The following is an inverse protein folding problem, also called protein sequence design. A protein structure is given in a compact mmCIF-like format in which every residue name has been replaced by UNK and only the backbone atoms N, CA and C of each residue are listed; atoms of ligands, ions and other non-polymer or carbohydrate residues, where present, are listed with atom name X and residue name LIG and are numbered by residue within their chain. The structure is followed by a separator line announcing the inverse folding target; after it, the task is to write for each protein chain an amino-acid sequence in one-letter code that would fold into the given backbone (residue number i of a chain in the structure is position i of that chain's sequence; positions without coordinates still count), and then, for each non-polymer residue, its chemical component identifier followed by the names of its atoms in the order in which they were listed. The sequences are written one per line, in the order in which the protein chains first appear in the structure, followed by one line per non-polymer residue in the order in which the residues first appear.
data_IF_164947965763
#
_entry.id   IF_164947965763
#
_cell.length_a   1.000
_cell.length_b   1.000
_cell.length_c   1.000
_cell.angle_alpha   90.00
_cell.angle_beta   90.00
_cell.angle_gamma   90.00
#
_symmetry.space_group_name_H-M   'P 1'
#
loop_
_entity.id
_entity.type
_entity.pdbx_description
1 polymer ?
#
# COMPACT_ATOMS: atom_id res chain seq x y z
N UNK A 1 -27.85 5.52 -3.15
CA UNK A 1 -26.33 5.57 -2.77
C UNK A 1 -25.87 5.25 -3.84
N UNK A 2 -25.39 5.50 -5.34
CA UNK A 2 -24.86 4.61 -6.17
C UNK A 2 -24.15 5.70 -6.93
N UNK A 3 -22.59 4.78 -6.56
CA UNK A 3 -21.36 5.85 -7.37
C UNK A 3 -20.37 6.54 -7.22
N UNK A 4 -20.35 6.55 -5.28
CA UNK A 4 -19.51 7.29 -4.85
C UNK A 4 -18.03 6.53 -4.03
N UNK A 5 -18.08 4.79 -4.30
CA UNK A 5 -17.25 4.10 -3.61
C UNK A 5 -17.06 3.10 -4.45
N UNK A 6 -15.56 3.12 -3.93
CA UNK A 6 -14.29 1.91 -4.98
C UNK A 6 -13.50 1.29 -3.68
N UNK A 7 -12.85 0.72 -4.27
CA UNK A 7 -11.76 -0.23 -3.27
C UNK A 7 -11.84 -1.28 -2.50
N UNK A 8 -13.63 -2.13 -2.17
CA UNK A 8 -14.41 -2.89 -1.52
C UNK A 8 -13.21 -3.74 -1.12
N UNK A 9 -12.94 -3.94 -0.11
CA UNK A 9 -12.33 -5.02 0.80
C UNK A 9 -12.79 -5.97 1.79
N UNK A 10 -12.63 -6.91 2.06
CA UNK A 10 -13.14 -7.55 3.77
C UNK A 10 -12.40 -7.80 4.60
N UNK A 11 -12.36 -7.70 5.68
CA UNK A 11 -11.65 -8.12 6.80
C UNK A 11 -11.77 -9.36 6.57
N UNK A 12 -10.71 -10.59 6.28
CA UNK A 12 -10.59 -12.17 6.97
C UNK A 12 -11.69 -12.64 7.50
N UNK A 13 -12.09 -12.59 8.50
CA UNK A 13 -12.45 -12.83 9.36
C UNK A 13 -14.12 -12.20 9.11
N UNK A 14 -15.04 -11.20 7.71
CA UNK A 14 -15.88 -10.61 7.33
C UNK A 14 -16.62 -9.84 8.21
N UNK A 15 -16.10 -9.67 9.28
CA UNK A 15 -16.64 -8.73 10.20
C UNK A 15 -16.87 -7.10 9.58
N UNK A 16 -15.55 -6.84 8.95
CA UNK A 16 -15.23 -5.44 8.05
C UNK A 16 -15.41 -5.81 6.73
N UNK A 17 -15.95 -4.80 6.37
CA UNK A 17 -15.78 -4.42 4.84
C UNK A 17 -15.01 -2.49 5.10
N UNK A 18 -14.01 -2.90 4.51
CA UNK A 18 -14.03 -1.36 4.33
C UNK A 18 -13.69 -1.03 2.67
N UNK A 19 -14.22 0.28 2.74
CA UNK A 19 -14.01 0.73 1.04
C UNK A 19 -13.70 2.18 1.16
N UNK A 20 -13.05 2.98 -0.16
CA UNK A 20 -12.80 4.23 -0.27
C UNK A 20 -13.68 5.14 -0.42
N UNK A 21 -14.17 6.13 -0.15
CA UNK A 21 -15.46 6.71 -0.43
C UNK A 21 -14.70 8.28 -0.60
N UNK A 22 -15.05 8.67 -2.01
CA UNK A 22 -14.83 10.30 -2.56
C UNK A 22 -15.76 11.22 -2.00
N UNK A 23 -14.59 11.92 -1.50
CA UNK A 23 -14.67 13.35 -0.49
C UNK A 23 -15.20 14.18 -1.05
N UNK A 24 -14.11 14.55 -2.20
CA UNK A 24 -13.85 15.75 -2.95
C UNK A 24 -13.58 15.24 -4.64
N UNK A 25 -13.75 16.43 -5.54
CA UNK A 25 -13.19 16.27 -6.90
C UNK A 25 -12.32 17.39 -7.13
N UNK A 26 -10.98 16.89 -7.41
CA UNK A 26 -10.13 17.96 -7.49
C UNK A 26 -10.18 18.66 -9.02
N UNK A 27 -11.08 19.97 -9.00
CA UNK A 27 -10.94 20.77 -9.84
C UNK A 27 -9.45 21.60 -11.05
N UNK A 28 -9.55 21.27 -12.02
CA UNK A 28 -8.77 21.62 -12.67
C UNK A 28 -8.42 22.77 -12.45
N UNK A 29 -7.51 23.61 -12.74
CA UNK A 29 -6.96 25.02 -12.51
C UNK A 29 -5.98 25.87 -13.40
N UNK A 30 -6.51 26.77 -14.37
CA UNK A 30 -6.01 27.30 -15.06
C UNK A 30 -4.26 27.52 -15.12
N UNK A 31 -3.34 27.93 -14.13
CA UNK A 31 -2.35 28.33 -13.90
C UNK A 31 -1.56 27.10 -13.72
N UNK A 32 -1.89 25.60 -13.18
CA UNK A 32 -1.42 24.20 -12.83
C UNK A 32 -1.06 23.66 -13.63
N UNK A 33 -0.14 22.43 -13.81
CA UNK A 33 -0.21 21.56 -14.55
C UNK A 33 -1.04 20.95 -14.34
N UNK A 34 -1.69 19.84 -15.69
CA UNK A 34 -2.64 18.55 -15.17
C UNK A 34 -1.78 17.63 -14.12
N UNK A 35 -1.79 17.36 -13.02
CA UNK A 35 -0.72 16.04 -12.55
C UNK A 35 -1.65 15.00 -12.95
N UNK A 36 -0.67 13.69 -13.25
CA UNK A 36 -1.77 12.47 -13.72
C UNK A 36 -2.19 11.85 -12.43
N UNK A 37 -2.00 12.52 -11.17
CA UNK A 37 -2.57 12.00 -10.06
C UNK A 37 -4.34 12.48 -10.06
N UNK A 38 -5.06 11.28 -9.64
CA UNK A 38 -5.66 11.36 -9.85
C UNK A 38 -7.16 12.14 -9.23
N UNK A 39 -7.70 12.63 -10.28
CA UNK A 39 -9.00 13.89 -9.92
C UNK A 39 -9.53 13.91 -8.35
N UNK A 40 -10.28 12.38 -8.14
CA UNK A 40 -11.31 12.44 -6.91
C UNK A 40 -9.77 12.21 -5.63
N UNK A 41 -10.40 12.33 -4.30
CA UNK A 41 -10.14 12.34 -3.49
C UNK A 41 -10.72 11.75 -2.38
N UNK A 42 -10.21 10.15 -1.73
CA UNK A 42 -10.84 9.26 -1.35
C UNK A 42 -10.31 9.27 0.39
N UNK A 43 -11.73 9.46 0.93
CA UNK A 43 -11.49 8.88 2.61
C UNK A 43 -11.71 7.40 2.84
N UNK A 44 -11.21 6.36 4.21
CA UNK A 44 -11.47 5.26 4.08
C UNK A 44 -12.54 5.34 4.79
N UNK A 45 -13.50 4.57 4.48
CA UNK A 45 -14.97 4.22 5.26
C UNK A 45 -14.96 2.79 5.89
N UNK A 46 -15.25 2.68 6.82
CA UNK A 46 -15.53 1.19 7.37
C UNK A 46 -16.98 0.72 7.69
N UNK A 47 -17.82 -0.29 7.38
CA UNK A 47 -18.67 -0.99 7.89
C UNK A 47 -18.75 -2.21 8.17
N UNK A 48 -19.70 -1.84 9.85
CA UNK A 48 -19.45 -3.25 9.94
C UNK A 48 -20.63 -4.27 9.82
N UNK A 49 -20.22 -5.22 9.46
CA UNK A 49 -21.12 -6.24 8.50
C UNK A 49 -22.54 -6.71 9.64
N UNK A 50 -22.10 -7.26 10.52
CA UNK A 50 -22.83 -7.08 11.75
C UNK A 50 -24.08 -6.50 11.98
N UNK A 51 -23.67 -5.13 12.89
CA UNK A 51 -23.70 -4.15 13.54
C UNK A 51 -25.01 -3.02 12.14
N UNK A 52 -24.37 -3.43 10.80
CA UNK A 52 -24.78 -2.18 9.89
C UNK A 52 -24.27 -1.00 10.63
N UNK A 53 -23.64 -0.47 10.96
CA UNK A 53 -22.51 0.60 11.20
C UNK A 53 -21.98 1.01 10.52
N UNK A 54 -21.53 2.30 10.06
CA UNK A 54 -20.82 2.79 9.02
C UNK A 54 -20.18 3.80 9.73
N UNK A 55 -18.78 3.65 9.44
CA UNK A 55 -17.70 5.06 10.22
C UNK A 55 -16.52 5.26 9.09
N UNK A 56 -16.23 6.94 8.75
CA UNK A 56 -15.82 7.22 8.29
C UNK A 56 -14.21 7.65 8.85
N UNK A 57 -13.29 7.56 8.50
CA UNK A 57 -11.70 7.60 9.14
C UNK A 57 -11.33 8.92 9.11
N UNK A 58 -11.64 9.92 9.72
CA UNK A 58 -11.20 11.07 9.52
C UNK A 58 -9.41 12.15 9.97
N UNK A 59 -8.39 10.59 8.91
CA UNK A 59 -7.24 10.61 9.48
C UNK A 59 -6.78 10.81 8.11
N UNK A 60 -7.58 10.77 6.77
CA UNK A 60 -6.50 11.45 5.63
C UNK A 60 -8.04 11.34 4.60
N UNK A 61 -8.33 12.71 3.83
CA UNK A 61 -9.03 12.68 2.86
C UNK A 61 -8.79 12.56 1.59
N UNK A 62 -7.46 11.99 1.54
CA UNK A 62 -6.57 11.98 0.15
C UNK A 62 -6.39 10.13 0.11
N UNK A 63 -6.78 9.62 0.32
CA UNK A 63 -6.16 7.90 0.53
C UNK A 63 -5.90 7.40 -0.69
N UNK A 64 -4.29 6.89 -1.38
CA UNK A 64 -4.52 6.19 -2.45
C UNK A 64 -5.31 5.14 -2.98
N UNK A 65 -5.83 5.15 -4.29
CA UNK A 65 -6.73 3.76 -4.21
C UNK A 65 -5.89 2.43 -4.42
N UNK A 66 -6.38 1.50 -3.81
CA UNK A 66 -5.81 -0.04 -3.91
C UNK A 66 -4.95 -0.14 -3.06
N UNK A 67 -5.03 0.90 -2.02
CA UNK A 67 -4.23 0.61 -0.66
C UNK A 67 -4.61 -0.35 0.89
N UNK A 68 -5.60 -0.40 0.25
CA UNK A 68 -6.39 -1.04 1.38
C UNK A 68 -5.98 -1.98 1.87
N UNK A 69 -5.30 -2.84 2.94
CA UNK A 69 -4.90 -4.02 2.83
C UNK A 69 -5.35 -4.57 4.59
N UNK A 70 -5.92 -5.36 4.50
CA UNK A 70 -6.17 -5.83 6.19
C UNK A 70 -5.18 -6.98 6.39
N UNK A 71 -4.99 -7.08 7.48
CA UNK A 71 -4.07 -7.87 8.57
C UNK A 71 -4.66 -9.28 8.25
N UNK A 72 -4.10 -10.25 8.30
CA UNK A 72 -4.51 -11.73 8.19
C UNK A 72 -5.33 -12.06 9.35
N UNK A 73 -5.50 -11.31 10.31
CA UNK A 73 -6.40 -12.05 11.28
C UNK A 73 -7.78 -11.17 11.69
N UNK A 74 -7.83 -9.82 10.22
CA UNK A 74 -8.92 -9.01 10.47
C UNK A 74 -9.13 -7.42 11.58
N UNK A 75 -8.04 -7.93 12.76
CA UNK A 75 -7.85 -7.24 13.28
C UNK A 75 -7.37 -5.38 13.17
N UNK A 76 -6.73 -5.82 12.33
CA UNK A 76 -5.95 -4.14 11.38
C UNK A 76 -6.13 -3.69 9.79
N UNK A 77 -6.14 -2.30 9.71
CA UNK A 77 -6.22 -1.99 8.57
C UNK A 77 -5.47 -1.37 8.30
N UNK A 78 -4.78 -1.63 7.15
CA UNK A 78 -3.07 -0.52 6.60
C UNK A 78 -3.84 0.00 5.24
N UNK A 79 -3.07 1.46 5.09
CA UNK A 79 -3.89 2.19 3.90
C UNK A 79 -2.69 2.78 3.75
N UNK A 80 -2.71 3.93 2.59
CA UNK A 80 -1.29 5.01 1.86
C UNK A 80 -2.45 6.10 1.73
N UNK A 81 -2.26 6.94 2.58
CA UNK A 81 -2.85 9.00 1.68
C UNK A 81 -2.13 9.85 2.60
N UNK A 82 -2.71 11.11 2.39
CA UNK A 82 -2.22 12.31 2.51
C UNK A 82 -2.44 12.67 3.74
N UNK A 83 -1.52 13.55 4.44
CA UNK A 83 -1.91 13.86 5.57
C UNK A 83 -2.39 15.53 5.11
N UNK A 84 -3.46 15.61 6.27
CA UNK A 84 -4.30 17.20 5.95
C UNK A 84 -4.91 17.17 4.83
N UNK A 85 -5.49 18.45 4.08
CA UNK A 85 -5.87 18.50 3.31
C UNK A 85 -4.91 19.42 2.08
N UNK A 86 -4.55 18.25 1.24
CA UNK A 86 -2.90 19.09 -0.01
C UNK A 86 -3.56 20.33 -0.50
N UNK A 87 -3.19 21.64 0.18
CA UNK A 87 -3.42 22.86 -0.62
C UNK A 87 -2.63 23.08 -1.60
N UNK A 88 -3.49 22.95 -3.22
CA UNK A 88 -2.81 22.26 -3.94
C UNK A 88 -2.12 24.32 -4.42
N UNK A 89 -2.58 25.08 -3.60
CA UNK A 89 -2.03 26.54 -4.42
C UNK A 89 -0.79 26.78 -3.29
N UNK A 90 -0.75 25.79 -2.40
CA UNK A 90 0.91 26.29 -1.76
C UNK A 90 1.42 24.57 -2.34
N UNK A 91 2.75 25.49 -2.74
CA UNK A 91 3.88 24.17 -3.85
C UNK A 91 4.27 23.27 -1.99
N UNK A 92 4.36 23.66 -0.92
CA UNK A 92 4.87 23.03 -0.16
C UNK A 92 4.00 22.03 0.45
N UNK A 93 2.62 22.19 0.21
CA UNK A 93 1.82 20.97 0.47
C UNK A 93 1.72 19.61 -0.54
N UNK A 94 2.15 19.94 -1.11
CA UNK A 94 2.74 19.06 -2.80
C UNK A 94 3.78 18.21 -2.83
N UNK A 95 4.42 18.78 -1.55
CA UNK A 95 5.76 18.23 -1.37
C UNK A 95 5.95 16.96 -0.55
N UNK A 96 5.19 16.96 0.22
CA UNK A 96 4.97 16.00 1.51
C UNK A 96 4.79 14.26 0.86
N UNK A 97 5.58 13.55 1.66
CA UNK A 97 5.32 11.65 1.01
C UNK A 97 4.41 11.55 1.71
N UNK A 98 3.55 10.71 0.97
CA UNK A 98 2.04 9.65 2.11
C UNK A 98 2.78 9.44 2.88
N UNK A 99 1.83 9.19 3.69
CA UNK A 99 1.95 8.44 5.23
C UNK A 99 0.95 6.68 4.87
N UNK A 100 1.57 5.94 6.04
CA UNK A 100 1.15 4.69 5.84
C UNK A 100 0.43 4.93 7.09
N UNK A 101 -0.81 4.62 7.41
CA UNK A 101 -2.22 4.75 8.76
C UNK A 101 -2.36 2.94 8.95
N UNK A 102 -2.34 2.79 9.74
CA UNK A 102 -2.82 1.78 10.67
C UNK A 102 -3.80 1.59 11.43
N UNK A 103 -4.89 1.27 11.23
CA UNK A 103 -6.27 1.34 12.09
C UNK A 103 -6.84 0.41 12.85
N UNK A 104 -6.48 0.10 13.72
CA UNK A 104 -6.88 -1.11 14.66
C UNK A 104 -8.36 -0.73 15.34
N UNK A 105 -9.20 -1.94 14.58
CA UNK A 105 -10.42 -1.99 15.17
C UNK A 105 -10.88 -2.17 16.28
N UNK A 106 -10.35 -3.05 17.23
CA UNK A 106 -10.63 -3.54 18.99
C UNK A 106 -10.47 -2.41 19.53
N UNK A 107 -9.56 -1.76 19.13
CA UNK A 107 -9.54 -0.17 20.19
C UNK A 107 -9.91 1.38 19.57
N UNK A 108 -10.09 1.17 18.69
CA UNK A 108 -10.53 2.38 17.47
C UNK A 108 -9.05 3.30 17.35
N UNK A 109 -8.27 2.95 17.59
CA UNK A 109 -6.66 3.68 17.44
C UNK A 109 -6.27 3.61 16.03
N UNK A 110 -5.37 4.91 15.61
CA UNK A 110 -4.80 5.30 14.50
C UNK A 110 -3.34 5.13 14.19
N UNK A 111 -2.32 4.55 13.96
CA UNK A 111 -1.34 4.43 13.97
C UNK A 111 -1.10 5.11 12.83
N UNK A 112 0.46 6.08 12.83
CA UNK A 112 1.00 6.82 11.42
C UNK A 112 2.62 6.07 11.66
N UNK A 113 2.97 6.40 10.08
CA UNK A 113 4.26 5.85 9.78
C UNK A 113 4.60 6.38 8.45
N UNK A 114 6.04 6.42 8.32
CA UNK A 114 6.90 7.52 7.02
C UNK A 114 7.36 8.63 7.47
N UNK A 115 7.54 8.74 8.83
CA UNK A 115 8.23 10.40 9.08
C UNK A 115 9.31 10.04 8.93
N UNK A 116 9.87 9.41 8.74
CA UNK A 116 11.60 9.06 8.24
C UNK A 116 11.72 8.59 6.88
N UNK A 117 11.30 9.66 5.71
CA UNK A 117 11.62 9.57 4.36
C UNK A 117 11.26 8.41 3.83
N UNK A 118 10.28 7.75 4.01
CA UNK A 118 9.99 6.54 3.54
C UNK A 118 8.89 6.66 2.85
N UNK A 119 8.74 7.17 1.76
CA UNK A 119 7.42 7.04 0.75
C UNK A 119 6.82 6.11 -0.24
N UNK A 120 5.72 5.91 -0.10
CA UNK A 120 4.97 4.85 -0.12
C UNK A 120 4.00 5.15 -1.21
N UNK A 121 4.34 5.36 -2.01
CA UNK A 121 3.49 6.51 -3.58
C UNK A 121 4.40 5.56 -4.64
N UNK A 122 3.16 4.92 -5.05
CA UNK A 122 3.72 3.96 -6.44
C UNK A 122 4.45 4.72 -7.62
N UNK A 123 5.38 4.25 -8.23
CA UNK A 123 5.43 4.63 -9.43
C UNK A 123 4.28 5.06 -10.28
N UNK A 124 4.17 6.00 -11.75
CA UNK A 124 3.10 6.16 -12.48
C UNK A 124 2.70 4.65 -13.05
N UNK A 125 1.69 4.80 -12.81
CA UNK A 125 0.63 3.11 -13.21
C UNK A 125 1.25 1.73 -12.55
N UNK A 126 1.73 1.92 -10.97
CA UNK A 126 2.01 0.79 -10.21
C UNK A 126 0.90 1.01 -9.13
N UNK A 127 0.32 0.41 -8.36
CA UNK A 127 -0.64 0.65 -7.44
C UNK A 127 0.35 0.48 -5.94
N UNK A 128 0.16 0.89 -5.07
CA UNK A 128 0.92 0.48 -3.92
C UNK A 128 0.55 -0.66 -3.28
N UNK A 129 1.85 -1.46 -2.32
CA UNK A 129 1.79 -2.80 -2.30
C UNK A 129 2.29 -2.82 -0.81
N UNK A 130 1.09 -2.81 -0.12
CA UNK A 130 1.45 -3.92 0.98
C UNK A 130 0.73 -4.91 1.63
N UNK A 131 1.74 -5.53 2.66
CA UNK A 131 1.59 -6.95 2.94
C UNK A 131 1.92 -7.06 4.46
N UNK A 132 0.97 -8.04 5.20
CA UNK A 132 1.18 -8.08 6.00
C UNK A 132 1.61 -9.56 6.47
N UNK A 133 3.09 -9.38 7.30
CA UNK A 133 3.15 -10.73 8.19
C UNK A 133 2.38 -11.60 8.53
N UNK A 134 2.74 -12.89 8.73
CA UNK A 134 1.85 -14.24 10.21
C UNK A 134 2.23 -13.03 11.45
N UNK A 135 3.38 -13.01 11.59
CA UNK A 135 2.94 -11.87 13.05
C UNK A 135 2.13 -10.64 13.37
N UNK A 136 1.98 -9.69 12.29
CA UNK A 136 0.82 -8.71 12.28
C UNK A 136 1.91 -7.89 12.31
N UNK A 137 2.74 -8.06 11.13
CA UNK A 137 3.77 -6.72 10.80
C UNK A 137 3.56 -6.03 9.55
N UNK A 138 3.58 -4.86 9.60
CA UNK A 138 3.17 -4.36 8.08
C UNK A 138 4.62 -4.52 7.48
N UNK A 139 4.40 -4.70 5.99
CA UNK A 139 5.75 -5.00 4.90
C UNK A 139 5.31 -3.46 4.02
N UNK A 140 5.72 -2.71 3.27
CA UNK A 140 5.22 -2.06 2.77
C UNK A 140 6.55 -1.76 1.41
N UNK A 141 6.12 -1.57 0.19
CA UNK A 141 7.53 -1.32 -0.75
C UNK A 141 7.30 0.14 -0.93
N UNK A 142 8.19 1.09 -1.05
CA UNK A 142 8.86 1.81 -0.49
C UNK A 142 9.88 2.64 -0.58
N UNK A 143 9.80 4.03 -1.60
CA UNK A 143 11.53 4.41 -1.41
C UNK A 143 11.44 5.16 -0.32
N UNK A 144 13.29 5.49 -0.23
CA UNK A 144 14.03 5.98 0.64
C UNK A 144 13.91 7.64 0.34
N UNK A 145 12.96 8.97 0.52
CA UNK A 145 12.68 9.93 0.15
C UNK A 145 12.38 10.79 0.39
N UNK A 146 12.68 12.10 0.59
CA UNK A 146 11.89 13.08 1.76
C UNK A 146 10.81 13.90 0.77
N UNK A 147 10.99 13.82 -0.52
CA UNK A 147 10.43 13.90 -1.62
C UNK A 147 9.02 13.38 -2.07
N UNK A 148 7.67 14.16 -2.25
CA UNK A 148 6.09 13.77 -2.30
C UNK A 148 6.43 12.87 -3.11
N UNK A 149 7.16 12.61 -4.66
CA UNK A 149 7.25 12.03 -5.56
C UNK A 149 8.70 11.50 -5.74
N UNK A 150 9.05 9.98 -5.64
CA UNK A 150 10.22 9.39 -6.01
C UNK A 150 10.72 9.35 -7.50
N UNK A 151 12.04 10.10 -7.54
CA UNK A 151 12.22 9.74 -8.96
C UNK A 151 11.80 8.02 -9.55
N UNK A 152 11.84 8.65 -11.19
CA UNK A 152 11.64 7.19 -11.96
C UNK A 152 12.71 6.21 -11.26
N UNK A 153 13.84 6.68 -10.80
CA UNK A 153 15.55 5.64 -11.27
C UNK A 153 15.59 5.68 -9.26
N UNK A 154 14.40 6.33 -8.35
CA UNK A 154 15.13 5.92 -6.90
C UNK A 154 14.15 4.62 -6.73
N UNK A 155 15.38 3.97 -5.56
CA UNK A 155 15.11 2.23 -5.59
C UNK A 155 14.29 2.01 -4.70
N UNK A 156 13.34 1.13 -4.65
CA UNK A 156 12.00 0.71 -3.56
C UNK A 156 13.02 -0.72 -3.21
N UNK A 157 12.31 -0.86 -2.30
CA UNK A 157 12.81 -1.75 -1.13
C UNK A 157 11.41 -2.36 -0.55
N UNK A 158 11.45 -3.58 -0.09
CA UNK A 158 10.72 -3.71 1.12
C UNK A 158 10.96 -3.28 2.95
N UNK A 159 10.29 -2.48 2.86
CA UNK A 159 10.56 -1.93 4.76
C UNK A 159 9.27 -2.85 5.67
N UNK A 160 9.85 -3.74 6.54
CA UNK A 160 9.25 -3.57 7.73
C UNK A 160 9.00 -2.40 8.69
N UNK A 161 7.32 -2.57 8.81
CA UNK A 161 7.02 -1.15 9.84
C UNK A 161 6.09 -1.61 11.02
N UNK A 162 6.86 -1.41 12.08
CA UNK A 162 6.95 -1.67 13.20
C UNK A 162 7.21 -0.71 14.40
N UNK A 163 6.24 -1.21 15.55
CA UNK A 163 6.54 0.07 16.83
C UNK A 163 7.46 0.25 17.05
N UNK A 164 9.09 -0.07 16.83
CA UNK A 164 10.28 0.43 17.14
C UNK A 164 11.33 0.92 15.79
N UNK A 165 10.20 1.06 15.13
CA UNK A 165 10.69 1.94 13.38
C UNK A 165 10.56 1.27 12.68
N UNK A 166 11.07 1.56 11.27
CA UNK A 166 11.02 1.44 10.08
C UNK A 166 12.67 0.40 9.71
N UNK A 167 12.53 -0.81 9.40
CA UNK A 167 14.08 -1.46 8.71
C UNK A 167 13.45 -2.10 7.19
N UNK A 168 14.81 -1.84 6.68
CA UNK A 168 14.88 -1.86 4.74
C UNK A 168 15.25 -3.69 4.62
N UNK A 169 14.21 -4.71 4.62
CA UNK A 169 14.75 -6.12 4.46
C UNK A 169 15.23 -6.56 3.10
N UNK A 170 15.33 -5.51 2.32
CA UNK A 170 16.01 -5.73 1.23
C UNK A 170 17.09 -4.84 0.73
N UNK A 171 17.85 -4.85 1.84
CA UNK A 171 18.80 -3.14 1.55
C UNK A 171 20.22 -4.21 0.98
N UNK A 172 20.23 -5.26 1.41
CA UNK A 172 21.70 -6.38 0.97
C UNK A 172 21.26 -6.66 -0.37
N UNK A 173 20.35 -6.62 -1.26
CA UNK A 173 19.93 -6.97 -2.60
C UNK A 173 20.11 -5.56 -3.22
N UNK A 174 21.41 -6.70 -4.54
CA UNK A 174 21.39 -5.66 -5.80
C UNK A 174 19.79 -4.99 -6.31
N UNK A 175 18.92 -5.94 -6.47
CA UNK A 175 17.40 -4.98 -7.38
C UNK A 175 16.38 -5.64 -6.48
N UNK A 176 15.71 -5.40 -5.42
CA UNK A 176 14.42 -5.48 -4.75
C UNK A 176 13.78 -6.56 -5.58
N UNK A 177 12.70 -7.67 -5.15
CA UNK A 177 11.74 -7.74 -5.37
C UNK A 177 10.64 -6.92 -5.56
N UNK A 178 9.96 -6.73 -7.10
CA UNK A 178 9.44 -5.92 -6.79
C UNK A 178 7.90 -6.17 -6.34
N UNK A 179 7.59 -7.46 -6.10
CA UNK A 179 6.68 -8.09 -5.60
C UNK A 179 6.73 -9.71 -4.51
N UNK A 180 6.16 -9.71 -3.69
CA UNK A 180 6.08 -10.72 -2.97
C UNK A 180 5.25 -11.69 -2.55
N UNK A 181 5.07 -12.56 -2.18
CA UNK A 181 4.15 -13.64 -1.86
C UNK A 181 4.35 -14.20 -0.34
N UNK A 182 3.42 -13.64 0.85
CA UNK A 182 3.54 -15.14 2.01
C UNK A 182 3.53 -16.44 1.59
N UNK A 183 5.12 -17.00 2.50
CA UNK A 183 4.56 -18.35 2.51
C UNK A 183 3.80 -19.00 3.50
N UNK A 184 3.00 -19.72 3.19
CA UNK A 184 1.70 -20.02 3.87
C UNK A 184 2.42 -20.68 5.46
N UNK A 185 1.88 -19.79 6.30
CA UNK A 185 1.94 -20.33 7.90
C UNK A 185 3.75 -20.17 8.11
N UNK A 186 4.32 -19.56 7.64
CA UNK A 186 5.60 -18.86 8.23
C UNK A 186 5.86 -17.32 7.66
N UNK A 187 6.73 -16.78 8.52
CA UNK A 187 7.45 -15.42 8.79
C UNK A 187 8.48 -14.98 7.49
N UNK A 188 8.17 -15.88 6.33
CA UNK A 188 8.78 -15.44 4.92
C UNK A 188 8.05 -15.26 3.87
N UNK A 189 8.75 -14.73 2.68
CA UNK A 189 8.08 -14.19 1.54
C UNK A 189 9.11 -14.29 0.47
N UNK A 190 8.46 -14.95 -0.78
CA UNK A 190 9.04 -15.24 -1.74
C UNK A 190 8.99 -14.23 -2.87
N UNK A 191 10.06 -13.75 -3.31
CA UNK A 191 9.89 -12.83 -4.33
C UNK A 191 11.11 -13.13 -5.68
N UNK A 192 10.56 -12.67 -6.91
CA UNK A 192 11.71 -12.67 -7.52
C UNK A 192 12.46 -11.76 -7.89
N UNK A 193 13.72 -11.57 -8.12
CA UNK A 193 14.60 -10.51 -8.15
C UNK A 193 16.00 -11.20 -9.34
N UNK A 194 16.57 -10.20 -9.87
CA UNK A 194 17.64 -10.55 -11.11
C UNK A 194 17.51 -11.89 -11.06
N UNK A 195 16.29 -12.73 -11.43
CA UNK A 195 16.43 -14.05 -12.43
C UNK A 195 16.19 -15.21 -11.17
N UNK A 196 16.06 -14.81 -10.20
CA UNK A 196 16.44 -15.71 -8.69
C UNK A 196 15.59 -15.44 -7.91
N UNK A 197 14.69 -16.39 -7.39
CA UNK A 197 14.21 -16.73 -6.25
C UNK A 197 14.47 -16.40 -5.04
N UNK A 198 14.39 -15.25 -4.18
CA UNK A 198 14.55 -14.60 -3.08
C UNK A 198 13.11 -14.96 -1.93
N UNK A 199 13.77 -15.77 -1.14
CA UNK A 199 12.97 -15.74 0.19
C UNK A 199 13.82 -14.77 1.04
N UNK A 200 12.74 -14.07 1.31
CA UNK A 200 12.29 -12.77 2.95
C UNK A 200 12.23 -12.97 3.85
N UNK A 201 12.95 -12.92 4.89
CA UNK A 201 12.38 -13.02 6.20
C UNK A 201 12.39 -11.86 6.89
N UNK A 202 11.16 -11.64 7.91
CA UNK A 202 10.58 -10.70 8.61
C UNK A 202 11.42 -10.49 10.06
N UNK A 203 12.35 -11.38 10.33
CA UNK A 203 13.04 -11.41 11.58
C UNK A 203 14.62 -10.89 11.04
N UNK A 204 15.05 -9.92 10.00
CA UNK A 204 15.85 -9.56 9.85
C UNK A 204 17.43 -10.43 9.64
N UNK A 205 17.06 -11.67 9.19
CA UNK A 205 18.31 -12.43 10.09
C UNK A 205 19.40 -13.21 8.53
N UNK A 206 17.50 -13.40 7.29
CA UNK A 206 18.25 -14.01 5.83
C UNK A 206 17.54 -13.67 5.35
N UNK A 207 18.58 -13.31 4.32
CA UNK A 207 17.68 -13.15 2.57
C UNK A 207 18.39 -14.48 2.27
N UNK A 208 17.94 -15.22 1.21
CA UNK A 208 18.27 -16.76 1.49
C UNK A 208 17.54 -16.82 -0.72
N UNK A 209 18.82 -17.00 -1.64
CA UNK A 209 18.20 -17.35 -2.65
C UNK A 209 18.28 -18.85 -3.05
N UNK A 210 16.83 -19.09 -3.38
CA UNK A 210 16.36 -20.39 -3.48
C UNK A 210 16.70 -21.39 -4.54
N UNK A 211 16.99 -20.53 -5.50
CA UNK A 211 17.34 -20.96 -7.02
C UNK A 211 19.07 -20.92 -7.35
N UNK A 212 19.79 -20.87 -5.99
CA UNK A 212 21.01 -20.57 -6.21
C UNK A 212 21.63 -22.19 -6.80
N UNK A 213 21.51 -23.08 -7.04
CA UNK A 213 21.88 -24.20 -7.36
C UNK A 213 21.26 -24.43 -8.90
N UNK A 214 20.42 -23.42 -9.08
CA UNK A 214 19.70 -23.84 -10.43
C UNK A 214 20.18 -23.51 -11.60
N UNK A 215 21.19 -23.59 -12.46
CA UNK A 215 21.67 -23.12 -13.61
C UNK A 215 20.64 -22.56 -14.53
N UNK A 216 19.07 -22.67 -14.53
CA UNK A 216 18.57 -21.90 -15.47
C UNK A 216 18.09 -20.62 -14.62
N UNK A 217 18.28 -19.46 -15.47
CA UNK A 217 16.99 -18.47 -14.54
C UNK A 217 16.10 -18.41 -15.20
N UNK A 218 15.45 -17.54 -13.74
CA UNK A 218 13.83 -17.74 -13.66
C UNK A 218 13.41 -16.50 -14.64
N UNK A 219 13.15 -16.25 -15.94
CA UNK A 219 12.49 -14.80 -16.65
C UNK A 219 11.13 -14.00 -16.14
N UNK A 220 10.38 -14.86 -15.85
CA UNK A 220 9.29 -14.53 -15.00
C UNK A 220 8.35 -15.61 -14.20
N UNK A 221 7.83 -14.97 -13.02
CA UNK A 221 7.29 -15.63 -12.20
C UNK A 221 5.28 -15.01 -12.84
N UNK A 222 4.71 -16.85 -13.01
CA UNK A 222 3.30 -16.14 -12.96
C UNK A 222 2.99 -16.38 -11.52
N UNK A 223 2.72 -15.45 -10.63
CA UNK A 223 1.50 -15.64 -9.71
C UNK A 223 0.39 -14.90 -9.93
N UNK A 224 -0.13 -16.17 -9.19
CA UNK A 224 -1.44 -16.12 -9.49
C UNK A 224 -2.48 -14.82 -8.85
N UNK A 225 -2.91 -14.21 -10.29
CA UNK A 225 -3.17 -13.00 -10.13
C UNK A 225 -4.18 -13.62 -8.90
N UNK A 226 -4.41 -12.04 -7.54
CA UNK A 226 -5.23 -12.33 -6.85
C UNK A 226 -6.44 -11.57 -7.63
N UNK A 227 -7.44 -12.07 -7.79
CA UNK A 227 -8.48 -11.85 -8.57
C UNK A 227 -9.12 -9.95 -8.62
N UNK A 228 -8.15 -9.47 -9.35
CA UNK A 228 -8.69 -8.19 -9.47
C UNK A 228 -9.86 -8.18 -10.34
N UNK A 229 -11.74 -7.94 -9.94
CA UNK A 229 -12.53 -7.59 -10.46
C UNK A 229 -12.04 -6.88 -11.70
N UNK A 230 -11.94 -7.14 -12.57
CA UNK A 230 -11.83 -5.91 -13.83
C UNK A 230 -13.11 -4.84 -13.69
N UNK A 231 -12.67 -3.56 -13.80
CA UNK A 231 -13.57 -2.87 -13.34
C UNK A 231 -13.92 -2.62 -14.91
N UNK A 232 -15.03 -3.26 -15.59
CA UNK A 232 -15.86 -2.73 -16.62
C UNK A 232 -16.35 -0.98 -16.58
N UNK A 233 -15.49 -0.75 -17.37
CA UNK A 233 -15.68 0.99 -17.52
C UNK A 233 -16.95 0.66 -18.38
N UNK A 234 -18.02 0.30 -17.72
CA UNK A 234 -18.96 1.01 -18.41
C UNK A 234 -19.19 2.14 -19.46
N UNK A 235 -18.45 2.53 -20.66
CA UNK A 235 -18.70 3.70 -21.08
C UNK A 235 -20.20 3.93 -21.49
N UNK A 236 -20.48 4.60 -21.47
CA UNK A 236 -22.23 4.91 -21.23
C UNK A 236 -21.74 6.33 -22.05
N UNK A 237 -22.37 6.49 -23.27
CA UNK A 237 -22.21 7.53 -24.45
C UNK A 237 -23.83 8.06 -23.69
#
# INVERSE_FOLDING_TARGET
MEGNTQGYTFSPDKKWLACLEMVDIRQPQADIPLSFELANRYAVTLISVHEQEQKRLEVSKDVLPDSLCWSSNGEKLAFIGYEGERDWTKPTLRDRPPKIYIYNCQDDTIQTWGSKKLNAAPLIRNSPRLLWSAENKLLVYAAQTEKAQPSPQARYDWWLVASDGEDCLTALMKTAPTELLTETGSQSFVGLAEGNLWRVRSDRRTLENITAELEAKINRNCFPRKFQKRRYSSNFY
#
